data_IF_940628489521
#
_entry.id   IF_940628489521
#
_cell.length_a   1.000
_cell.length_b   1.000
_cell.length_c   1.000
_cell.angle_alpha   90.00
_cell.angle_beta   90.00
_cell.angle_gamma   90.00
#
_symmetry.space_group_name_H-M   'P 1'
#
loop_
_entity.id
_entity.type
_entity.pdbx_description
1 polymer ?
#
# COMPACT_ATOMS: atom_id res chain seq x y z
N UNK A 1 1.83 -21.38 -7.17
CA UNK A 1 1.74 -20.16 -6.60
C UNK A 1 2.82 -20.31 -5.50
N UNK A 2 3.88 -19.45 -5.60
CA UNK A 2 4.19 -19.70 -4.09
C UNK A 2 3.52 -19.07 -2.96
N UNK A 3 2.99 -19.61 -2.04
CA UNK A 3 2.81 -18.75 -0.88
C UNK A 3 3.42 -18.11 0.46
N UNK A 4 3.19 -16.41 -0.67
CA UNK A 4 4.09 -15.59 -0.06
C UNK A 4 3.33 -15.25 1.77
N UNK A 5 4.07 -15.00 2.44
CA UNK A 5 3.98 -14.85 4.07
C UNK A 5 4.16 -13.72 4.47
N UNK A 6 3.28 -12.80 3.49
CA UNK A 6 3.12 -11.25 4.05
C UNK A 6 3.01 -10.57 5.11
N UNK A 7 3.51 -10.38 5.92
CA UNK A 7 3.36 -9.74 7.22
C UNK A 7 1.57 -8.60 7.09
N UNK A 8 0.63 -8.91 7.91
CA UNK A 8 -0.43 -8.31 7.82
C UNK A 8 -0.22 -6.89 7.98
N UNK A 9 -0.78 -5.72 7.72
CA UNK A 9 -0.83 -4.03 7.98
C UNK A 9 -1.34 -3.75 9.39
N UNK A 10 -0.50 -3.94 10.07
CA UNK A 10 -0.79 -3.89 11.64
C UNK A 10 -0.22 -2.49 12.28
N UNK A 11 -0.12 -1.34 11.29
CA UNK A 11 -0.28 0.00 11.00
C UNK A 11 1.36 0.63 11.29
N UNK A 12 2.70 0.05 12.21
CA UNK A 12 3.84 0.10 12.33
C UNK A 12 4.51 -0.05 11.33
N UNK A 13 3.97 -1.15 10.36
CA UNK A 13 4.61 -1.81 8.92
C UNK A 13 3.88 -1.51 7.63
N UNK A 14 4.09 -0.14 7.89
CA UNK A 14 3.22 0.41 6.67
C UNK A 14 4.16 0.23 5.15
N UNK A 15 5.27 0.83 5.46
CA UNK A 15 6.48 0.81 4.94
C UNK A 15 6.83 -0.08 3.97
N UNK A 16 7.46 -1.17 4.95
CA UNK A 16 7.71 -2.75 4.85
C UNK A 16 5.87 -3.42 3.76
N UNK A 17 5.15 -3.38 4.46
CA UNK A 17 3.81 -3.81 4.19
C UNK A 17 3.62 -3.25 2.53
N UNK A 18 3.60 -2.03 2.30
CA UNK A 18 3.80 -1.21 0.83
C UNK A 18 4.25 -1.54 -0.41
N UNK A 19 5.64 -2.19 0.68
CA UNK A 19 6.81 -2.73 -0.70
C UNK A 19 6.01 -4.45 -1.16
N UNK A 20 6.48 -4.71 -0.23
CA UNK A 20 5.65 -6.65 -0.13
C UNK A 20 4.43 -6.79 -1.15
N UNK A 21 3.68 -6.17 -0.85
CA UNK A 21 2.28 -5.89 -1.57
C UNK A 21 2.13 -5.20 -2.84
N UNK A 22 3.29 -4.57 -3.08
CA UNK A 22 3.40 -3.97 -4.47
C UNK A 22 4.61 -4.74 -5.28
N UNK A 23 5.11 -5.80 -4.44
CA UNK A 23 5.28 -6.51 -5.52
C UNK A 23 4.76 -8.07 -5.81
N UNK A 24 3.85 -7.99 -4.54
CA UNK A 24 2.56 -9.05 -4.88
C UNK A 24 1.63 -8.72 -6.03
N UNK A 25 1.53 -7.44 -6.47
CA UNK A 25 0.64 -6.72 -7.25
C UNK A 25 1.28 -6.71 -8.62
N UNK A 26 2.66 -6.86 -8.95
CA UNK A 26 3.37 -6.84 -10.15
C UNK A 26 3.76 -8.46 -10.21
N UNK A 27 3.10 -9.21 -9.97
CA UNK A 27 3.53 -10.85 -9.46
C UNK A 27 2.41 -10.92 -10.25
N UNK A 28 1.14 -10.59 -10.17
CA UNK A 28 -0.05 -10.35 -10.67
C UNK A 28 -0.60 -9.53 -12.07
N UNK A 29 1.06 -9.07 -11.99
CA UNK A 29 0.23 -7.83 -13.45
C UNK A 29 -0.50 -6.84 -13.22
N UNK A 30 -1.20 -6.64 -12.22
CA UNK A 30 -1.89 -5.64 -11.85
C UNK A 30 -1.45 -4.36 -10.74
N UNK A 31 -0.31 -4.36 -10.58
CA UNK A 31 0.36 -3.13 -10.08
C UNK A 31 -0.17 -1.62 -11.12
N UNK A 32 -0.01 -1.98 -12.73
CA UNK A 32 -0.26 -0.95 -13.38
C UNK A 32 -1.63 -0.46 -13.25
N UNK A 33 -2.25 -0.75 -12.37
CA UNK A 33 -4.02 -0.44 -12.42
C UNK A 33 -3.90 0.42 -11.23
N UNK A 34 -2.67 -0.38 -10.04
CA UNK A 34 -2.80 0.35 -8.76
C UNK A 34 -1.87 1.97 -8.71
N UNK A 35 -1.14 1.92 -9.65
CA UNK A 35 -0.64 2.96 -9.98
C UNK A 35 -0.74 3.97 -11.18
N UNK A 36 -1.78 3.73 -11.68
CA UNK A 36 -2.96 4.30 -12.39
C UNK A 36 -1.89 4.65 -14.15
N UNK A 37 -0.72 3.54 -14.24
CA UNK A 37 -0.28 3.91 -15.34
C UNK A 37 -1.21 3.32 -16.75
N UNK A 38 -2.17 1.94 -16.16
CA UNK A 38 -3.17 1.61 -16.75
C UNK A 38 -4.21 2.59 -16.93
N UNK A 39 -4.57 2.41 -17.81
CA UNK A 39 -6.23 3.47 -18.44
C UNK A 39 -7.33 2.30 -18.76
N UNK A 40 -8.58 2.67 -17.43
CA UNK A 40 -9.77 1.94 -17.76
C UNK A 40 -10.32 1.79 -19.14
N UNK A 41 -10.57 0.68 -20.17
CA UNK A 41 -10.52 0.82 -21.27
C UNK A 41 -12.42 1.44 -21.22
N UNK A 42 -12.19 2.26 -22.11
CA UNK A 42 -13.73 3.17 -22.26
C UNK A 42 -14.78 1.79 -23.62
N UNK A 43 -16.03 1.65 -23.24
CA UNK A 43 -16.73 1.09 -24.29
C UNK A 43 -17.21 2.26 -25.16
N UNK A 44 -17.05 2.34 -26.73
CA UNK A 44 -17.56 3.17 -27.36
C UNK A 44 -19.03 2.44 -27.48
N UNK A 45 -20.03 3.65 -28.19
CA UNK A 45 -21.37 3.43 -28.67
C UNK A 45 -21.75 2.05 -29.92
N UNK A 46 -20.19 1.60 -30.55
CA UNK A 46 -20.43 0.80 -31.41
C UNK A 46 -19.39 -0.28 -31.03
N UNK A 47 -20.46 -1.09 -30.40
CA UNK A 47 -19.85 -2.14 -29.46
C UNK A 47 -19.19 -3.76 -30.18
N UNK A 48 -18.13 -3.32 -30.31
CA UNK A 48 -17.18 -4.93 -30.92
C UNK A 48 -17.07 -5.88 -29.77
N UNK A 49 -17.07 -7.00 -30.51
CA UNK A 49 -17.05 -7.93 -29.05
C UNK A 49 -15.83 -7.65 -27.90
N UNK A 50 -14.59 -7.61 -29.12
CA UNK A 50 -13.29 -7.56 -28.06
C UNK A 50 -13.39 -5.84 -27.31
N UNK A 51 -13.61 -5.42 -27.46
CA UNK A 51 -14.26 -3.69 -26.76
C UNK A 51 -14.66 -4.24 -25.46
N UNK A 52 -16.15 -5.23 -25.25
CA UNK A 52 -16.72 -5.89 -24.01
C UNK A 52 -15.59 -6.76 -23.53
N UNK A 53 -15.00 -7.58 -24.32
CA UNK A 53 -14.02 -8.53 -23.51
C UNK A 53 -12.98 -7.70 -22.79
N UNK A 54 -12.63 -6.99 -23.05
CA UNK A 54 -10.85 -5.86 -23.01
C UNK A 54 -12.09 -5.00 -21.83
N UNK A 55 -13.28 -4.61 -21.95
CA UNK A 55 -13.51 -3.93 -20.48
C UNK A 55 -13.79 -5.33 -19.21
N UNK A 56 -14.22 -6.07 -19.90
CA UNK A 56 -14.50 -7.34 -18.52
C UNK A 56 -13.15 -7.68 -18.13
N UNK A 57 -12.20 -7.78 -18.67
CA UNK A 57 -10.96 -8.45 -18.18
C UNK A 57 -10.02 -7.48 -17.77
N UNK A 58 -10.50 -5.88 -17.46
CA UNK A 58 -10.29 -4.80 -17.03
C UNK A 58 -10.54 -5.06 -15.63
N UNK A 59 -11.85 -5.21 -15.47
CA UNK A 59 -12.59 -5.39 -13.91
C UNK A 59 -12.20 -6.35 -13.28
N UNK A 60 -11.89 -7.50 -14.00
CA UNK A 60 -11.64 -8.67 -13.10
C UNK A 60 -9.86 -8.31 -12.63
N UNK A 61 -9.41 -7.48 -13.27
CA UNK A 61 -7.70 -7.41 -12.55
C UNK A 61 -7.89 -6.45 -11.94
N UNK A 62 -9.07 -5.48 -11.47
CA UNK A 62 -8.96 -4.22 -10.72
C UNK A 62 -9.45 -5.04 -9.52
N UNK A 63 -10.30 -6.37 -9.12
CA UNK A 63 -11.02 -6.79 -8.51
C UNK A 63 -9.91 -7.49 -8.20
N UNK A 64 -9.02 -8.53 -8.56
CA UNK A 64 -8.03 -9.10 -8.17
C UNK A 64 -7.15 -8.04 -7.45
N UNK A 65 -6.49 -7.10 -7.84
CA UNK A 65 -5.29 -5.47 -6.83
C UNK A 65 -6.38 -5.36 -5.95
N UNK A 66 -7.80 -5.29 -5.84
CA UNK A 66 -8.45 -4.96 -4.38
C UNK A 66 -8.46 -6.15 -3.66
N UNK A 67 -9.07 -7.07 -3.96
CA UNK A 67 -8.59 -7.94 -2.98
C UNK A 67 -7.32 -8.90 -2.22
N UNK A 68 -6.06 -8.26 -3.15
CA UNK A 68 -4.50 -8.08 -2.62
C UNK A 68 -4.50 -7.26 -1.70
N UNK A 69 -5.15 -5.97 -2.07
CA UNK A 69 -5.21 -4.90 -0.80
C UNK A 69 -5.51 -5.44 0.62
N UNK A 70 -6.94 -5.95 0.17
CA UNK A 70 -7.71 -5.82 1.43
C UNK A 70 -7.43 -6.87 2.13
N UNK A 71 -7.13 -8.13 1.65
CA UNK A 71 -6.77 -9.68 2.65
C UNK A 71 -5.60 -9.20 3.06
N UNK A 72 -4.17 -8.38 2.54
CA UNK A 72 -3.21 -8.42 3.28
C UNK A 72 -3.33 -7.09 4.48
N UNK A 73 -4.55 -6.47 4.71
CA UNK A 73 -4.81 -5.64 5.88
C UNK A 73 -5.26 -6.36 6.92
N UNK A 74 -4.70 -6.49 8.28
CA UNK A 74 -4.70 -7.40 9.15
C UNK A 74 -6.40 -6.60 9.70
N UNK A 75 -7.24 -7.48 10.75
CA UNK A 75 -8.73 -7.49 10.29
C UNK A 75 -8.78 -6.09 11.56
N UNK A 76 -8.35 -5.95 12.30
CA UNK A 76 -8.96 -4.44 13.37
C UNK A 76 -8.17 -3.42 12.34
N UNK A 77 -7.69 -3.30 11.51
CA UNK A 77 -7.48 -1.79 10.52
C UNK A 77 -8.20 -2.17 9.13
N UNK A 78 -8.66 -2.84 8.59
CA UNK A 78 -9.42 -3.23 7.50
C UNK A 78 -10.69 -1.65 7.44
N UNK A 79 -11.00 -1.69 8.65
CA UNK A 79 -12.19 -0.51 8.17
C UNK A 79 -11.71 1.04 7.67
N UNK A 80 -10.52 1.19 7.74
CA UNK A 80 -10.01 2.43 7.07
C UNK A 80 -10.44 2.13 5.45
N UNK A 81 -10.58 1.14 4.78
CA UNK A 81 -10.89 0.72 3.84
C UNK A 81 -12.45 0.06 3.13
N UNK A 82 -13.23 -0.11 4.00
CA UNK A 82 -14.38 -1.14 4.17
C UNK A 82 -15.56 -0.91 2.73
N UNK A 83 -15.22 0.09 2.76
CA UNK A 83 -16.18 1.12 1.87
C UNK A 83 -15.75 1.67 0.09
N UNK A 84 -14.03 0.79 0.64
CA UNK A 84 -13.98 1.22 -1.04
C UNK A 84 -13.65 -0.03 -1.88
N UNK A 85 -14.67 0.14 -3.06
CA UNK A 85 -14.08 -0.59 -3.96
C UNK A 85 -13.03 -0.53 -5.21
N UNK A 86 -12.94 0.13 -5.18
CA UNK A 86 -11.57 1.03 -5.69
C UNK A 86 -10.06 0.62 -5.18
N UNK A 87 -9.00 -0.18 -5.70
CA UNK A 87 -7.76 -0.56 -5.46
C UNK A 87 -7.03 0.82 -5.54
N UNK A 88 -7.23 1.75 -6.44
CA UNK A 88 -6.29 2.89 -6.55
C UNK A 88 -6.73 3.62 -5.34
N UNK A 89 -7.97 3.94 -5.09
CA UNK A 89 -8.26 5.22 -3.85
C UNK A 89 -7.79 4.47 -2.60
N UNK A 90 -8.13 3.08 -2.53
CA UNK A 90 -7.67 2.19 -1.38
C UNK A 90 -6.20 2.47 -0.97
N UNK A 91 -5.64 2.43 -2.00
CA UNK A 91 -4.19 2.44 -2.27
C UNK A 91 -3.92 3.72 -1.42
N UNK A 92 -4.33 4.81 -1.92
CA UNK A 92 -3.85 6.12 -1.87
C UNK A 92 -4.80 6.39 -0.15
N UNK A 93 -5.80 5.89 0.06
CA UNK A 93 -6.08 6.10 1.56
C UNK A 93 -5.53 5.88 2.77
N UNK A 94 -4.78 4.66 2.29
CA UNK A 94 -4.01 3.94 3.12
C UNK A 94 -2.52 4.62 3.33
N UNK A 95 -1.58 4.97 2.42
CA UNK A 95 -1.23 5.97 2.20
C UNK A 95 -1.17 7.41 2.72
N UNK A 96 -2.17 7.44 3.04
CA UNK A 96 -2.65 9.06 3.50
C UNK A 96 -2.49 8.50 5.38
N UNK A 97 -3.42 7.69 5.43
CA UNK A 97 -3.76 7.45 6.55
C UNK A 97 -2.47 7.31 7.63
N UNK A 98 -1.26 6.30 7.45
CA UNK A 98 -0.24 5.57 7.58
C UNK A 98 1.07 6.32 7.60
N UNK A 99 0.90 7.32 6.00
CA UNK A 99 2.68 8.66 5.79
C UNK A 99 1.72 9.66 5.51
N UNK A 100 1.09 10.67 6.11
CA UNK A 100 -0.03 11.87 5.91
C UNK A 100 1.48 12.74 5.57
N UNK A 101 1.19 13.22 4.77
CA UNK A 101 2.09 14.13 3.95
C UNK A 101 1.84 15.63 4.82
N UNK A 102 1.77 16.16 5.96
CA UNK A 102 1.80 17.32 6.15
C UNK A 102 2.74 17.87 7.25
N UNK A 103 2.97 19.07 7.25
CA UNK A 103 3.99 19.84 8.20
C UNK A 103 4.09 19.15 9.44
N UNK A 104 2.87 18.86 10.17
CA UNK A 104 3.29 18.55 11.39
C UNK A 104 3.27 16.87 12.04
N UNK A 105 3.15 16.51 10.91
CA UNK A 105 3.27 15.33 10.63
C UNK A 105 5.24 15.09 10.61
N UNK A 106 5.54 15.83 9.78
CA UNK A 106 7.18 15.98 9.28
C UNK A 106 7.65 16.29 10.61
N UNK A 107 7.18 17.24 11.18
CA UNK A 107 7.89 18.16 12.21
C UNK A 107 7.65 17.07 14.16
N UNK A 108 6.64 16.20 13.64
CA UNK A 108 6.96 15.45 14.71
C UNK A 108 7.67 14.34 14.33
N UNK A 109 8.01 13.81 12.84
CA UNK A 109 9.12 12.76 13.01
C UNK A 109 10.45 13.34 13.01
N UNK A 110 10.32 14.49 12.51
CA UNK A 110 11.90 15.63 12.89
C UNK A 110 12.19 15.65 14.12
N UNK A 111 11.00 15.76 15.20
CA UNK A 111 11.33 15.94 16.67
C UNK A 111 11.50 14.50 17.13
N UNK A 112 11.46 13.57 16.62
CA UNK A 112 11.44 11.96 17.08
C UNK A 112 12.92 11.54 16.64
N UNK A 113 13.24 12.21 15.56
CA UNK A 113 14.65 11.91 14.96
C UNK A 113 15.76 12.06 15.84
N UNK A 114 15.30 13.57 16.10
CA UNK A 114 16.51 14.54 16.67
C UNK A 114 16.92 13.85 18.52
N UNK A 115 15.84 13.69 19.04
CA UNK A 115 15.35 12.79 20.42
C UNK A 115 15.66 11.08 20.21
N UNK A 116 16.25 11.00 18.91
CA UNK A 116 16.50 9.56 19.03
C UNK A 116 17.99 9.00 19.51
N UNK A 117 18.03 9.00 20.67
CA UNK A 117 19.73 9.19 21.48
C UNK A 117 19.67 7.02 21.65
N UNK A 118 20.97 7.12 21.71
CA UNK A 118 21.69 5.94 22.16
C UNK A 118 20.88 5.07 23.64
N UNK A 119 20.17 4.17 23.64
CA UNK A 119 20.34 3.89 25.02
C UNK A 119 21.42 3.51 25.85
N UNK A 120 21.41 3.34 27.43
CA UNK A 120 22.77 3.15 27.76
C UNK A 120 22.11 1.05 27.37
N UNK A 121 23.00 0.30 27.60
CA UNK A 121 22.78 -1.19 27.13
C UNK A 121 22.54 -1.30 25.44
N UNK A 122 21.76 -0.50 25.02
CA UNK A 122 21.44 -0.93 23.59
C UNK A 122 22.88 -0.92 23.14
N UNK A 123 22.53 -1.58 21.50
CA UNK A 123 23.06 -2.31 20.42
C UNK A 123 23.13 -1.30 19.28
N UNK A 124 24.50 -0.74 18.62
CA UNK A 124 24.47 -0.27 17.68
C UNK A 124 23.59 -0.81 16.62
N UNK A 125 23.08 -2.11 16.28
CA UNK A 125 22.43 -2.29 15.22
C UNK A 125 21.10 -2.08 15.92
N UNK A 126 20.31 -2.17 17.36
CA UNK A 126 18.89 -2.06 17.75
C UNK A 126 18.78 -0.51 17.42
N UNK A 127 19.85 0.09 17.80
CA UNK A 127 19.73 1.84 17.64
C UNK A 127 19.52 2.06 16.17
N UNK A 128 20.26 1.66 15.09
CA UNK A 128 20.04 1.35 13.50
C UNK A 128 18.68 1.64 13.35
N UNK A 129 18.20 0.33 13.78
CA UNK A 129 16.69 -0.67 13.61
C UNK A 129 15.30 0.74 13.97
N UNK A 130 15.89 1.41 15.64
CA UNK A 130 14.72 2.03 16.08
C UNK A 130 15.14 3.42 14.76
N UNK A 131 16.43 4.11 14.32
CA UNK A 131 16.55 5.04 13.98
C UNK A 131 16.12 4.89 12.67
N UNK A 132 16.09 3.82 11.60
CA UNK A 132 15.34 3.95 10.22
C UNK A 132 13.80 3.47 10.58
N UNK A 133 13.75 3.27 11.28
CA UNK A 133 11.97 2.98 11.68
C UNK A 133 11.40 4.46 11.51
N UNK A 134 11.54 5.30 12.55
CA UNK A 134 11.20 6.60 12.70
C UNK A 134 11.55 7.23 11.09
N UNK A 135 12.74 6.86 10.48
CA UNK A 135 12.98 7.55 9.11
C UNK A 135 12.10 7.17 7.95
N UNK A 136 11.43 6.06 8.32
CA UNK A 136 10.33 5.31 6.87
C UNK A 136 9.29 6.07 7.54
N UNK A 137 8.54 6.71 8.25
CA UNK A 137 7.72 7.36 8.40
C UNK A 137 7.46 8.81 8.01
N UNK A 138 8.52 9.13 7.04
CA UNK A 138 8.59 10.92 6.37
C UNK A 138 8.05 10.11 4.98
#
# INVERSE_FOLDING_TARGET
MANYSIPKLEGQNYVSWANDVKYLLMERQVWNIVDEKEIEPKLDASTDAEAVKEVKNFKARKQIAMSIIYLNIDSSHRRIVERIDDPVEAWKVLKTYYQPDSKAHHMEVYSSLMNCHILSEESISLFSTRLLRIYEQL
#
